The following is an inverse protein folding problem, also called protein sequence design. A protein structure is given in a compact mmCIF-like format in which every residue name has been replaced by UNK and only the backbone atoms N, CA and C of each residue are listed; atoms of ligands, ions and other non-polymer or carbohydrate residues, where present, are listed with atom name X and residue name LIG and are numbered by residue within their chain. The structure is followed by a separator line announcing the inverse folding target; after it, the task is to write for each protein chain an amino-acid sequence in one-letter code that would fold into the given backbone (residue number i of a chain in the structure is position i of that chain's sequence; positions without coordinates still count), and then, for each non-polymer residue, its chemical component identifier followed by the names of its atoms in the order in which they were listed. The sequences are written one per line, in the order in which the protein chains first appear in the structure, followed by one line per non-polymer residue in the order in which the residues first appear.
data_IF_177019662037
#
_entry.id   IF_177019662037
#
_cell.length_a   1.000
_cell.length_b   1.000
_cell.length_c   1.000
_cell.angle_alpha   90.00
_cell.angle_beta   90.00
_cell.angle_gamma   90.00
#
_symmetry.space_group_name_H-M   'P 1'
#
loop_
_entity.id
_entity.type
_entity.pdbx_description
1 polymer ?
#
# COMPACT_ATOMS: atom_id res chain seq x y z
N UNK A 1 -6.23 8.14 4.99
CA UNK A 1 -4.89 7.31 5.03
C UNK A 1 -4.01 8.69 4.41
N UNK A 2 -2.62 8.61 4.51
CA UNK A 2 -1.87 9.44 4.64
C UNK A 2 -0.36 8.80 4.56
N UNK A 3 0.69 9.21 3.18
CA UNK A 3 1.54 8.67 2.91
C UNK A 3 2.60 9.94 3.11
N UNK A 4 3.62 9.67 3.91
CA UNK A 4 4.64 10.57 3.97
C UNK A 4 5.89 10.69 3.48
N UNK A 5 5.84 10.93 2.15
CA UNK A 5 6.58 11.11 1.10
C UNK A 5 8.11 11.78 1.10
N UNK A 6 9.39 11.44 1.74
CA UNK A 6 10.21 11.99 1.43
C UNK A 6 11.29 11.97 0.17
N UNK A 7 12.22 13.16 0.04
CA UNK A 7 12.75 13.38 -1.06
C UNK A 7 13.58 12.39 -1.65
N UNK A 8 13.79 11.04 -1.05
CA UNK A 8 14.34 9.77 -1.60
C UNK A 8 13.12 9.26 -2.85
N UNK A 9 12.18 8.85 -2.61
CA UNK A 9 11.37 8.79 -3.59
C UNK A 9 10.95 9.29 -5.19
N UNK A 10 11.64 10.45 -5.57
CA UNK A 10 12.15 10.75 -6.67
C UNK A 10 13.28 10.61 -7.14
N UNK A 11 14.19 9.91 -6.34
CA UNK A 11 15.44 9.58 -6.88
C UNK A 11 15.38 8.82 -8.28
N UNK A 12 15.84 8.99 -9.67
CA UNK A 12 16.38 8.20 -10.69
C UNK A 12 16.09 7.05 -10.42
N UNK A 13 15.68 5.46 -10.41
CA UNK A 13 16.06 4.29 -11.04
C UNK A 13 17.50 3.84 -11.43
N UNK A 14 18.40 3.67 -10.86
CA UNK A 14 19.58 3.72 -11.23
C UNK A 14 20.56 2.19 -11.05
N UNK A 15 19.54 1.34 -11.23
CA UNK A 15 19.89 -0.42 -11.40
C UNK A 15 19.42 -0.76 -12.69
N UNK A 16 20.60 -1.42 -12.84
CA UNK A 16 20.41 -2.50 -14.77
C UNK A 16 19.32 -3.77 -14.40
N UNK A 17 18.86 -4.03 -13.78
CA UNK A 17 17.63 -4.35 -13.51
C UNK A 17 16.27 -4.49 -12.26
N UNK A 18 15.88 -4.07 -12.21
CA UNK A 18 14.34 -3.24 -11.37
C UNK A 18 14.01 -4.45 -10.29
N UNK A 19 14.56 -5.59 -10.45
CA UNK A 19 14.63 -6.37 -9.05
C UNK A 19 15.68 -5.73 -8.19
N UNK A 20 16.38 -5.51 -8.25
CA UNK A 20 17.86 -4.61 -8.14
C UNK A 20 17.33 -3.38 -7.08
N UNK A 21 16.40 -2.66 -7.88
CA UNK A 21 15.86 -1.47 -6.86
C UNK A 21 15.61 -1.57 -5.45
N UNK A 22 16.28 -1.35 -4.78
CA UNK A 22 15.95 -0.85 -3.20
C UNK A 22 15.07 0.80 -3.44
N UNK A 23 14.05 0.44 -3.06
CA UNK A 23 12.47 2.03 -2.71
C UNK A 23 13.21 2.33 -1.13
N UNK A 24 13.39 3.84 -1.09
CA UNK A 24 13.65 4.61 0.06
C UNK A 24 12.13 4.40 0.89
N UNK A 25 12.54 4.17 1.97
CA UNK A 25 11.51 4.03 3.04
C UNK A 25 10.15 5.18 3.15
N UNK A 26 9.28 5.04 3.35
CA UNK A 26 8.08 6.04 3.42
C UNK A 26 7.20 5.86 4.84
N UNK A 27 6.79 6.88 5.32
CA UNK A 27 6.21 6.35 6.68
C UNK A 27 4.27 6.66 6.10
N UNK A 28 3.77 5.42 6.15
CA UNK A 28 2.36 5.59 5.84
C UNK A 28 1.42 5.42 6.95
N UNK A 29 0.31 5.53 6.99
CA UNK A 29 -0.63 6.17 8.12
C UNK A 29 -2.14 5.42 7.16
N UNK A 30 -2.98 4.44 7.75
CA UNK A 30 -3.90 3.77 7.09
C UNK A 30 -4.32 3.48 8.67
N UNK A 31 -5.03 4.71 8.92
CA UNK A 31 -5.99 4.57 10.37
C UNK A 31 -7.35 3.93 10.28
N UNK A 32 -7.70 3.63 11.76
CA UNK A 32 -8.72 2.53 11.93
C UNK A 32 -9.97 2.96 11.21
N UNK A 33 -10.45 4.12 11.28
CA UNK A 33 -10.98 4.46 10.72
C UNK A 33 -11.79 4.42 9.06
N UNK A 34 -10.80 4.55 8.43
CA UNK A 34 -10.53 3.91 6.72
C UNK A 34 -10.86 2.51 7.12
N UNK A 35 -9.61 1.67 7.52
CA UNK A 35 -9.80 0.13 7.93
C UNK A 35 -11.33 0.07 8.12
N UNK A 36 -12.05 0.51 9.01
CA UNK A 36 -13.40 0.13 9.35
C UNK A 36 -14.49 0.39 7.51
N UNK A 37 -13.49 1.74 7.08
CA UNK A 37 -15.13 2.19 6.14
C UNK A 37 -14.41 1.07 4.83
N UNK A 38 -13.35 0.28 4.56
CA UNK A 38 -12.56 -0.63 3.77
C UNK A 38 -13.88 -1.73 4.42
N UNK A 39 -13.86 -2.38 5.35
CA UNK A 39 -14.70 -3.52 5.47
C UNK A 39 -15.56 -3.62 5.66
N UNK A 40 -16.44 -2.70 6.40
CA UNK A 40 -17.67 -2.37 5.83
C UNK A 40 -17.79 -2.29 4.15
N UNK A 41 -17.46 -1.31 3.35
CA UNK A 41 -17.94 -1.59 2.05
C UNK A 41 -17.70 -2.71 1.21
N UNK A 42 -16.72 -3.60 2.13
CA UNK A 42 -16.23 -5.39 1.85
C UNK A 42 -17.52 -5.98 1.99
N UNK A 43 -18.52 -5.83 2.83
CA UNK A 43 -19.74 -6.57 3.42
C UNK A 43 -20.01 -6.57 2.72
N UNK A 44 -20.61 -5.23 2.33
CA UNK A 44 -21.77 -5.07 1.38
C UNK A 44 -21.61 -5.16 -0.13
N UNK A 45 -20.53 -6.10 -0.66
CA UNK A 45 -20.16 -6.27 -1.70
C UNK A 45 -19.63 -5.52 -2.75
N UNK A 46 -19.60 -4.53 -2.07
CA UNK A 46 -19.32 -2.83 -3.01
C UNK A 46 -17.23 -3.16 -3.35
N UNK A 47 -16.83 -2.36 -4.18
CA UNK A 47 -15.26 -2.22 -4.75
C UNK A 47 -15.12 -0.98 -4.00
N UNK A 48 -13.89 -1.48 -3.24
CA UNK A 48 -13.36 -0.34 -2.90
C UNK A 48 -12.39 0.22 -3.90
N UNK A 49 -11.70 1.42 -4.74
CA UNK A 49 -10.90 2.09 -5.07
C UNK A 49 -10.09 2.45 -5.22
N UNK A 50 -8.71 2.67 -4.87
CA UNK A 50 -7.82 3.40 -4.56
C UNK A 50 -7.43 4.14 -5.83
N UNK A 51 -7.52 5.57 -5.46
CA UNK A 51 -6.81 6.48 -6.68
C UNK A 51 -5.84 7.38 -5.80
N UNK A 52 -4.67 7.19 -6.93
CA UNK A 52 -3.60 7.41 -6.72
C UNK A 52 -2.38 6.84 -6.15
N UNK A 53 -1.07 6.58 -6.96
CA UNK A 53 -0.17 5.50 -6.56
C UNK A 53 0.14 5.79 -4.98
N UNK A 54 0.16 6.47 -4.70
CA UNK A 54 0.21 6.88 -3.32
C UNK A 54 -0.33 6.20 -2.85
N UNK A 55 -2.26 6.33 -2.68
CA UNK A 55 -2.96 5.44 -1.93
C UNK A 55 -3.67 3.66 -2.49
N UNK A 56 -2.22 3.54 -3.45
CA UNK A 56 -2.27 2.18 -3.52
C UNK A 56 -1.50 1.13 -2.67
N UNK A 57 -0.12 2.22 -2.60
CA UNK A 57 0.86 1.91 -1.66
C UNK A 57 0.35 1.63 -0.36
N UNK A 58 -0.17 2.45 0.15
CA UNK A 58 -0.41 2.42 1.77
C UNK A 58 -1.39 1.04 1.97
N UNK A 59 -2.50 1.34 1.29
CA UNK A 59 -3.32 0.24 1.42
C UNK A 59 -2.88 -0.84 0.89
N UNK A 60 -1.77 -1.50 -0.04
CA UNK A 60 -1.03 -2.41 0.11
C UNK A 60 -0.07 -3.07 0.94
N UNK A 61 0.10 -1.95 1.85
CA UNK A 61 1.66 -2.32 2.68
C UNK A 61 0.50 -2.42 4.03
N UNK A 62 -0.61 -1.89 4.66
CA UNK A 62 -1.57 -2.33 5.54
C UNK A 62 -2.50 -3.57 5.06
N UNK A 63 -2.53 -3.98 3.72
CA UNK A 63 -2.55 -5.04 3.60
C UNK A 63 -1.80 -6.37 4.06
N UNK A 64 -0.73 -5.78 3.74
CA UNK A 64 0.98 -7.05 3.71
C UNK A 64 0.88 -7.39 5.22
N UNK A 65 0.90 -6.20 6.07
CA UNK A 65 0.59 -6.59 7.34
C UNK A 65 -0.32 -6.98 8.16
N UNK A 66 -1.68 -7.28 7.74
CA UNK A 66 -2.81 -7.42 7.87
C UNK A 66 -2.54 -8.55 8.49
N UNK A 67 -2.79 -9.32 9.89
CA UNK A 67 -2.69 -10.99 10.48
C UNK A 67 -3.68 -11.87 10.19
N UNK A 68 -4.81 -11.00 10.52
CA UNK A 68 -5.98 -11.60 10.69
C UNK A 68 -7.17 -11.11 9.51
N UNK A 69 -7.01 -9.96 9.21
CA UNK A 69 -8.69 -8.92 8.83
C UNK A 69 -8.11 -8.76 7.31
N UNK A 70 -8.48 -8.41 6.35
CA UNK A 70 -8.03 -8.27 4.98
C UNK A 70 -7.48 -7.16 4.80
N UNK A 71 -7.14 -5.58 5.73
CA UNK A 71 -6.53 -5.09 6.17
C UNK A 71 -6.44 -4.17 7.77
N UNK A 72 -5.16 -3.85 8.44
CA UNK A 72 -5.62 -3.77 9.72
C UNK A 72 -4.92 -1.99 9.71
N UNK A 73 -5.20 -1.25 10.79
CA UNK A 73 -4.29 0.09 11.03
C UNK A 73 -3.06 -0.48 10.87
N UNK A 74 -2.51 0.42 10.49
CA UNK A 74 -0.67 0.57 9.44
C UNK A 74 -0.59 1.94 9.74
N UNK A 75 0.64 1.99 10.92
CA UNK A 75 1.56 3.55 11.03
C UNK A 75 2.81 3.07 11.18
N UNK A 76 3.61 2.95 10.27
CA UNK A 76 4.91 2.58 9.65
C UNK A 76 5.13 2.78 8.79
N UNK A 77 6.68 2.18 8.49
CA UNK A 77 7.36 2.49 7.47
C UNK A 77 7.18 1.34 5.93
N UNK A 78 6.82 1.75 5.04
CA UNK A 78 6.53 1.04 3.77
C UNK A 78 7.85 1.19 2.62
N UNK A 79 8.42 -0.19 2.16
CA UNK A 79 9.69 0.09 1.40
C UNK A 79 8.71 -0.60 0.25
N UNK A 80 7.75 -0.68 0.28
CA UNK A 80 6.90 -1.79 -0.72
C UNK A 80 7.04 -1.11 -2.52
N UNK A 81 7.90 -1.99 -3.11
CA UNK A 81 7.98 -1.32 -4.47
C UNK A 81 7.14 -2.21 -5.57
N UNK A 82 6.49 -1.50 -6.36
CA UNK A 82 5.27 -2.25 -7.30
C UNK A 82 5.85 -1.95 -8.94
N UNK A 83 6.21 -2.99 -9.40
CA UNK A 83 6.80 -3.41 -10.68
C UNK A 83 6.02 -4.81 -11.70
N UNK A 84 5.82 -4.58 -12.45
CA UNK A 84 5.06 -5.77 -13.27
C UNK A 84 5.54 -6.98 -12.93
N UNK A 85 4.54 -7.50 -12.47
CA UNK A 85 4.82 -9.26 -11.93
C UNK A 85 4.11 -8.93 -10.28
N UNK A 86 3.78 -7.95 -9.75
CA UNK A 86 3.95 -7.58 -8.22
C UNK A 86 2.49 -8.36 -7.98
N UNK A 87 2.44 -9.27 -7.01
CA UNK A 87 0.93 -9.85 -6.64
C UNK A 87 0.61 -9.16 -5.84
N UNK A 88 -0.67 -8.28 -5.66
CA UNK A 88 -1.35 -7.84 -4.80
C UNK A 88 -2.27 -8.67 -3.95
N UNK A 89 -1.80 -7.73 -2.66
CA UNK A 89 -2.21 -9.03 -1.43
C UNK A 89 -4.20 -8.59 -1.37
N UNK A 90 -3.84 -6.57 -1.42
CA UNK A 90 -5.11 -6.15 -1.43
C UNK A 90 -6.14 -6.28 -2.51
N UNK A 91 -5.02 -6.05 -3.51
CA UNK A 91 -6.64 -6.32 -5.10
C UNK A 91 -6.98 -7.71 -5.31
N UNK A 92 -5.99 -8.56 -4.77
CA UNK A 92 -6.61 -9.85 -5.23
C UNK A 92 -7.37 -10.54 -4.60
N UNK A 93 -8.35 -9.39 -3.65
CA UNK A 93 -9.42 -9.97 -2.74
C UNK A 93 -10.91 -9.14 -3.43
N UNK A 94 -10.70 -8.24 -4.80
CA UNK A 94 -11.80 -7.50 -5.04
C UNK A 94 -12.49 -7.89 -6.49
#
# INVERSE_FOLDING_TARGET
MTLHVGAGTFQPVRVDTIEDHIMHSEYAEVPQDVVDAVLAAKARGNRVIAVGTTSVRSLESAAQAAKNDLIEPFFDDTQIFIYPGFQYKWSMRW
#
